data_IF_037996381600
#
_entry.id   IF_037996381600
#
_cell.length_a   1.000
_cell.length_b   1.000
_cell.length_c   1.000
_cell.angle_alpha   90.00
_cell.angle_beta   90.00
_cell.angle_gamma   90.00
#
_symmetry.space_group_name_H-M   'P 1'
#
loop_
_entity.id
_entity.type
_entity.pdbx_description
1 polymer ?
#
# COMPACT_ATOMS: atom_id res chain seq x y z
N UNK A 1 -22.20 -63.43 -6.06
CA UNK A 1 -21.70 -62.97 -4.98
C UNK A 1 -20.69 -62.32 -4.70
N UNK A 2 -21.38 -60.77 -4.66
CA UNK A 2 -21.01 -59.72 -3.59
C UNK A 2 -19.43 -59.76 -3.12
N UNK A 3 -19.03 -58.58 -3.40
CA UNK A 3 -18.78 -57.27 -2.23
C UNK A 3 -18.11 -56.23 -3.54
N UNK A 4 -18.95 -55.29 -3.62
CA UNK A 4 -18.60 -54.24 -2.72
C UNK A 4 -17.80 -53.32 -2.23
N UNK A 5 -16.63 -52.51 -2.88
CA UNK A 5 -15.37 -51.73 -2.23
C UNK A 5 -15.59 -49.81 -2.74
N UNK A 6 -16.57 -49.31 -1.87
CA UNK A 6 -16.65 -47.97 -1.86
C UNK A 6 -15.47 -47.10 -2.40
N UNK A 7 -15.39 -46.29 -4.14
CA UNK A 7 -14.41 -45.58 -4.49
C UNK A 7 -14.94 -43.96 -3.56
N UNK A 8 -14.15 -43.55 -2.63
CA UNK A 8 -13.81 -42.75 -1.78
C UNK A 8 -13.56 -41.72 -2.68
N UNK A 9 -13.98 -40.96 -3.18
CA UNK A 9 -13.64 -39.92 -3.85
C UNK A 9 -13.43 -38.45 -3.20
N UNK A 10 -12.70 -37.90 -2.14
CA UNK A 10 -12.28 -36.91 -1.90
C UNK A 10 -12.32 -35.46 -2.45
N UNK A 11 -13.31 -35.22 -2.39
CA UNK A 11 -13.22 -34.21 -2.86
C UNK A 11 -12.55 -32.53 -2.46
N UNK A 12 -11.88 -32.30 -2.36
CA UNK A 12 -10.24 -31.16 -1.95
C UNK A 12 -11.07 -30.10 -2.34
N UNK A 13 -12.33 -29.18 -2.20
CA UNK A 13 -12.86 -27.93 -2.29
C UNK A 13 -11.63 -26.79 -1.73
N UNK A 14 -10.51 -26.35 -2.67
CA UNK A 14 -9.45 -25.56 -2.78
C UNK A 14 -10.30 -24.40 -2.02
N UNK A 15 -10.53 -23.77 -1.39
CA UNK A 15 -10.54 -22.42 -0.73
C UNK A 15 -9.76 -21.33 -1.27
N UNK A 16 -9.68 -20.96 -2.56
CA UNK A 16 -9.29 -19.76 -3.34
C UNK A 16 -9.23 -18.65 -2.15
N UNK A 17 -7.64 -18.14 -2.00
CA UNK A 17 -8.28 -17.05 -0.54
C UNK A 17 -8.03 -16.12 -2.06
N UNK A 18 -8.67 -15.05 -2.04
CA UNK A 18 -8.29 -13.89 -2.96
C UNK A 18 -6.94 -13.43 -2.36
N UNK A 19 -5.60 -13.36 -3.68
CA UNK A 19 -4.88 -12.68 -3.48
C UNK A 19 -4.91 -10.95 -3.55
N UNK A 20 -4.73 -10.35 -2.46
CA UNK A 20 -4.75 -8.89 -2.53
C UNK A 20 -3.53 -8.68 -3.35
N UNK A 21 -4.16 -7.90 -4.20
CA UNK A 21 -2.95 -7.42 -5.55
C UNK A 21 -1.64 -6.70 -4.87
N UNK A 22 -0.70 -6.78 -5.11
CA UNK A 22 0.59 -5.54 -4.56
C UNK A 22 0.08 -4.61 -5.54
N UNK A 23 0.46 -3.24 -4.41
CA UNK A 23 0.31 -2.26 -5.26
C UNK A 23 2.18 -1.16 -5.10
N UNK A 24 2.77 -1.56 -4.48
CA UNK A 24 4.20 -1.39 -4.34
C UNK A 24 5.26 -2.15 -3.51
N UNK A 25 5.78 -2.09 -3.70
CA UNK A 25 7.00 -2.68 -2.34
C UNK A 25 7.54 -1.51 -1.77
N UNK A 26 8.57 -1.92 -0.11
CA UNK A 26 9.16 -1.61 0.59
C UNK A 26 10.64 -1.23 -0.08
N UNK A 27 11.47 -0.38 -0.23
CA UNK A 27 13.00 -0.53 -1.06
C UNK A 27 14.04 0.13 -0.05
N UNK A 28 13.86 0.44 0.98
CA UNK A 28 14.24 0.66 2.80
C UNK A 28 14.12 0.96 3.81
N UNK A 29 14.18 0.46 4.49
CA UNK A 29 13.79 1.12 5.90
C UNK A 29 15.13 1.13 6.75
N UNK A 30 14.68 2.44 7.48
CA UNK A 30 15.71 2.65 8.73
C UNK A 30 15.13 2.61 10.24
N UNK A 31 15.71 2.52 11.42
CA UNK A 31 14.77 2.58 12.12
C UNK A 31 14.14 1.66 12.56
N UNK A 32 13.22 2.41 13.77
CA UNK A 32 12.11 1.11 13.79
C UNK A 32 10.33 1.57 13.39
N UNK A 33 9.91 0.33 12.36
CA UNK A 33 9.29 0.72 11.54
C UNK A 33 8.27 -0.56 11.67
N UNK A 34 6.88 -0.65 11.25
CA UNK A 34 6.19 -1.42 10.90
C UNK A 34 5.12 -1.30 9.96
N UNK A 35 4.36 -2.28 9.00
CA UNK A 35 3.20 -2.16 8.11
C UNK A 35 1.68 -2.48 8.90
N UNK A 36 0.63 -2.01 9.07
CA UNK A 36 -0.55 -2.07 10.06
C UNK A 36 -1.18 -3.27 8.75
N UNK A 37 -1.33 -3.94 8.83
CA UNK A 37 -2.03 -5.00 7.82
C UNK A 37 -3.17 -5.83 8.42
N UNK A 38 -4.70 -5.39 8.13
CA UNK A 38 -5.68 -6.42 8.47
C UNK A 38 -5.83 -6.50 10.11
N UNK A 39 -5.46 -5.53 11.39
CA UNK A 39 -5.16 -5.54 12.74
C UNK A 39 -3.66 -6.10 13.37
N UNK A 40 -2.83 -6.82 11.95
CA UNK A 40 -1.53 -7.11 12.63
C UNK A 40 -0.35 -6.76 11.93
N UNK A 41 0.26 -6.26 13.07
CA UNK A 41 1.76 -5.73 12.64
C UNK A 41 2.95 -6.56 11.88
N UNK A 42 3.30 -6.21 10.41
CA UNK A 42 4.35 -7.32 9.35
C UNK A 42 5.38 -6.12 9.74
N UNK A 43 6.58 -6.78 9.91
CA UNK A 43 7.92 -6.47 9.83
C UNK A 43 8.37 -5.98 8.29
N UNK A 44 8.80 -4.52 8.44
CA UNK A 44 8.72 -4.17 7.09
C UNK A 44 10.34 -4.54 6.56
N UNK A 45 10.95 -4.75 5.40
CA UNK A 45 11.66 -5.08 4.66
C UNK A 45 12.11 -4.79 3.16
N UNK A 46 12.99 -4.46 2.79
CA UNK A 46 13.63 -4.11 1.45
C UNK A 46 12.86 -5.11 0.60
N UNK A 47 11.73 -5.16 -0.36
CA UNK A 47 11.30 -6.13 -0.93
C UNK A 47 10.03 -6.50 -0.32
N UNK A 48 9.03 -6.07 0.56
CA UNK A 48 8.27 -6.61 1.05
C UNK A 48 7.24 -5.54 0.32
N UNK A 49 5.91 -6.72 0.35
CA UNK A 49 4.64 -5.68 -0.85
C UNK A 49 3.90 -5.32 -0.05
N UNK A 50 3.26 -4.19 -0.47
CA UNK A 50 2.53 -3.46 -0.08
C UNK A 50 1.57 -3.88 -0.80
N UNK A 51 0.06 -3.73 0.32
CA UNK A 51 -1.25 -3.94 -0.26
C UNK A 51 -2.06 -2.63 -0.32
N UNK A 52 -3.42 -2.44 -0.67
CA UNK A 52 -4.29 -1.64 -0.67
C UNK A 52 -4.80 -1.71 0.91
N UNK A 53 -4.64 -0.73 2.06
CA UNK A 53 -5.33 -0.99 3.42
C UNK A 53 -4.14 -0.95 4.39
N UNK A 54 -3.15 -1.21 4.00
CA UNK A 54 -2.36 -1.12 4.61
C UNK A 54 -1.64 0.02 5.11
N UNK A 55 -1.03 0.28 6.31
CA UNK A 55 -1.19 1.45 7.45
C UNK A 55 0.28 1.66 7.61
N UNK A 56 1.51 2.67 6.73
CA UNK A 56 2.44 2.31 7.35
C UNK A 56 2.64 3.07 9.18
N UNK A 57 3.68 3.00 9.81
CA UNK A 57 4.02 3.42 10.82
C UNK A 57 5.31 3.62 10.79
N UNK A 58 5.58 4.91 11.66
CA UNK A 58 7.58 4.61 12.00
C UNK A 58 7.70 4.98 13.11
N UNK A 59 8.69 4.62 14.03
CA UNK A 59 9.15 4.68 14.84
C UNK A 59 9.59 6.34 15.34
N UNK A 60 10.48 7.26 16.01
CA UNK A 60 10.82 8.26 16.23
C UNK A 60 11.71 8.59 15.97
N UNK A 61 12.68 7.33 15.38
CA UNK A 61 14.23 7.10 14.03
C UNK A 61 13.51 6.61 12.67
N UNK A 62 12.30 6.50 12.57
CA UNK A 62 12.15 5.15 11.68
C UNK A 62 11.61 5.86 10.47
N UNK A 63 12.42 5.25 9.58
CA UNK A 63 11.54 6.12 8.03
C UNK A 63 11.62 4.60 7.01
N UNK A 64 10.51 5.22 5.77
CA UNK A 64 10.58 4.08 5.12
C UNK A 64 10.67 4.41 3.36
N UNK A 65 11.14 4.19 3.01
CA UNK A 65 11.11 4.55 1.31
C UNK A 65 10.37 3.30 0.85
N UNK A 66 9.30 3.65 -0.78
CA UNK A 66 8.65 3.29 -1.17
C UNK A 66 8.41 3.10 -2.34
N UNK A 67 8.28 2.60 -3.32
CA UNK A 67 8.16 2.30 -5.28
C UNK A 67 6.84 2.07 -5.25
N UNK A 68 5.46 2.35 -5.77
CA UNK A 68 4.48 1.77 -5.82
C UNK A 68 4.38 1.50 -7.78
N UNK A 69 3.40 0.46 -8.22
CA UNK A 69 3.34 -0.45 -9.26
C UNK A 69 3.14 0.93 -10.60
N UNK A 70 2.93 2.62 -10.10
CA UNK A 70 2.23 3.46 -10.87
C UNK A 70 4.01 4.00 -11.13
N UNK A 71 5.09 3.78 -10.78
CA UNK A 71 5.94 4.43 -10.36
C UNK A 71 5.86 5.91 -9.52
N UNK A 72 4.94 6.12 -8.49
CA UNK A 72 5.21 6.65 -7.49
C UNK A 72 5.95 6.30 -6.00
N UNK A 73 6.84 7.41 -6.00
CA UNK A 73 7.65 6.95 -4.81
C UNK A 73 7.15 8.05 -3.49
N UNK A 74 7.36 7.23 -2.24
CA UNK A 74 6.55 7.88 -1.01
C UNK A 74 8.39 7.26 0.11
N UNK A 75 8.40 8.62 0.69
CA UNK A 75 9.17 8.76 1.76
C UNK A 75 8.58 9.13 2.93
N UNK A 76 7.79 7.96 3.74
CA UNK A 76 8.02 8.22 4.81
C UNK A 76 8.86 8.52 6.26
N UNK A 77 9.12 9.55 6.71
CA UNK A 77 9.12 10.34 7.65
C UNK A 77 9.45 9.42 9.18
N UNK A 78 9.83 10.25 10.55
CA UNK A 78 10.19 9.83 11.47
C UNK A 78 7.99 9.98 12.03
N UNK A 79 7.87 9.28 13.68
CA UNK A 79 6.34 9.26 13.86
C UNK A 79 5.62 9.22 13.24
N UNK A 80 5.30 8.69 12.13
CA UNK A 80 4.53 8.73 10.88
C UNK A 80 3.76 7.47 11.08
N UNK A 81 1.74 8.05 10.50
CA UNK A 81 1.10 6.92 10.76
C UNK A 81 0.71 7.45 9.10
N UNK A 82 0.45 6.47 8.46
CA UNK A 82 0.45 6.96 6.98
C UNK A 82 -0.11 5.95 6.21
N UNK A 83 -1.82 5.77 5.76
CA UNK A 83 -3.14 4.48 5.56
C UNK A 83 -3.04 5.13 3.70
N UNK A 84 -2.89 3.83 3.58
CA UNK A 84 -2.81 3.25 1.83
C UNK A 84 -3.76 3.11 1.59
N UNK A 85 -5.06 3.79 1.52
CA UNK A 85 -6.46 4.08 1.62
C UNK A 85 -7.01 3.22 0.15
N UNK A 86 -6.95 3.59 -0.70
CA UNK A 86 -7.01 3.45 -2.00
C UNK A 86 -6.18 3.22 -2.86
N UNK A 87 -5.93 2.26 -3.63
CA UNK A 87 -4.82 2.19 -4.78
C UNK A 87 -5.05 1.21 -6.14
N UNK A 88 -5.37 1.79 -7.33
CA UNK A 88 -6.08 1.05 -8.33
C UNK A 88 -4.93 1.29 -9.50
N UNK A 89 -4.52 0.31 -10.33
CA UNK A 89 -3.57 1.11 -11.56
C UNK A 89 -4.32 0.01 -12.32
N UNK A 90 -4.16 0.60 -13.93
CA UNK A 90 -4.34 -0.22 -15.00
C UNK A 90 -2.99 0.17 -15.88
N UNK A 91 -2.26 -1.09 -15.94
CA UNK A 91 -0.98 -0.79 -16.52
C UNK A 91 -0.93 0.21 -18.11
N UNK A 92 -2.10 -0.66 -18.96
CA UNK A 92 -1.94 -0.37 -20.17
C UNK A 92 -2.54 1.18 -20.25
N UNK A 93 -4.10 1.53 -19.62
CA UNK A 93 -4.05 2.84 -19.71
C UNK A 93 -3.50 3.93 -19.12
N UNK A 94 -2.66 3.73 -17.90
CA UNK A 94 -2.54 4.03 -16.98
C UNK A 94 -3.04 4.90 -15.57
N UNK A 95 -4.38 4.61 -15.83
CA UNK A 95 -5.66 4.94 -14.99
C UNK A 95 -5.75 4.42 -13.76
N UNK A 96 -6.60 5.04 -12.97
CA UNK A 96 -6.56 4.84 -11.40
C UNK A 96 -7.32 5.57 -10.70
N UNK A 97 -7.06 5.23 -9.05
CA UNK A 97 -6.81 5.93 -7.59
C UNK A 97 -5.63 5.91 -7.17
N UNK A 98 -5.32 6.40 -6.17
CA UNK A 98 -4.51 6.68 -4.75
C UNK A 98 -5.06 7.49 -4.29
N UNK A 99 -4.98 6.84 -3.27
CA UNK A 99 -6.05 7.89 -1.86
C UNK A 99 -4.60 7.37 -0.67
N UNK A 100 -4.37 8.14 -0.36
CA UNK A 100 -3.86 8.23 1.15
C UNK A 100 -3.64 9.36 1.62
N UNK A 101 -4.08 8.50 3.07
CA UNK A 101 -4.17 9.52 4.37
C UNK A 101 -2.97 9.32 5.57
N UNK A 102 -2.50 10.56 5.54
CA UNK A 102 -1.46 11.06 6.77
C UNK A 102 -1.89 11.21 7.79
N UNK A 103 -1.28 10.62 8.86
CA UNK A 103 -2.43 10.96 10.27
C UNK A 103 -1.38 11.77 10.92
N UNK A 104 -0.88 11.31 11.24
CA UNK A 104 1.10 12.45 11.82
C UNK A 104 2.16 12.07 11.37
N UNK A 105 2.89 12.70 11.40
CA UNK A 105 4.66 12.30 11.23
C UNK A 105 4.44 13.32 9.82
N UNK A 106 5.50 12.64 8.53
CA UNK A 106 5.93 13.06 7.29
C UNK A 106 5.66 12.65 6.22
N UNK A 107 5.39 12.93 5.00
CA UNK A 107 5.16 12.47 3.80
C UNK A 107 6.05 12.95 2.47
N UNK A 108 7.03 12.74 2.08
CA UNK A 108 7.68 12.87 1.25
C UNK A 108 7.04 12.27 -0.11
N UNK A 109 6.19 12.60 -1.17
CA UNK A 109 5.87 11.83 -2.51
C UNK A 109 6.09 13.00 -3.83
N UNK A 110 6.66 11.48 -4.64
CA UNK A 110 7.15 11.93 -6.19
C UNK A 110 6.30 10.85 -6.91
N UNK A 111 4.95 11.74 -7.30
CA UNK A 111 3.86 11.20 -8.37
C UNK A 111 4.24 10.90 -9.18
N UNK A 112 3.62 9.59 -9.62
CA UNK A 112 3.93 8.29 -10.89
C UNK A 112 2.92 8.76 -12.00
N UNK A 113 2.48 7.78 -12.72
CA UNK A 113 1.48 7.84 -13.89
C UNK A 113 -0.05 7.86 -13.41
N UNK A 114 -0.36 7.42 -12.32
CA UNK A 114 -1.59 8.57 -11.79
C UNK A 114 -1.85 9.64 -12.05
N UNK A 115 -1.44 10.20 -11.24
CA UNK A 115 -1.36 11.87 -11.24
C UNK A 115 -1.09 12.51 -12.49
N UNK A 116 -0.27 11.87 -13.41
CA UNK A 116 -0.37 12.46 -14.68
C UNK A 116 -1.09 11.95 -15.65
N UNK A 117 -1.98 11.00 -15.79
CA UNK A 117 -3.05 10.65 -16.48
C UNK A 117 -4.50 11.44 -16.03
N UNK A 118 -4.26 11.30 -14.52
CA UNK A 118 -5.84 12.11 -14.16
C UNK A 118 -5.25 13.04 -12.56
N UNK A 119 -5.25 14.27 -12.79
CA UNK A 119 -4.86 14.60 -11.53
C UNK A 119 -5.58 15.11 -10.45
N UNK A 120 -7.12 14.76 -10.39
CA UNK A 120 -7.55 13.96 -9.85
C UNK A 120 -8.01 12.45 -8.80
N UNK A 121 -7.23 11.86 -9.62
CA UNK A 121 -6.93 10.48 -9.41
C UNK A 121 -5.92 10.29 -8.10
N UNK A 122 -4.70 11.07 -7.64
CA UNK A 122 -4.05 11.09 -6.68
C UNK A 122 -4.44 12.08 -5.64
N UNK A 123 -4.64 11.37 -4.29
CA UNK A 123 -4.94 12.46 -3.51
C UNK A 123 -4.17 12.38 -1.71
N UNK A 124 -3.75 13.23 -1.36
CA UNK A 124 -3.25 12.80 0.31
C UNK A 124 -4.33 13.50 0.76
N UNK A 125 -4.51 13.22 1.55
CA UNK A 125 -5.90 13.61 3.34
C UNK A 125 -4.92 13.56 4.09
N UNK A 126 -4.98 14.67 5.02
CA UNK A 126 -4.76 15.19 6.23
C UNK A 126 -5.91 15.11 7.42
N UNK A 127 -5.92 15.03 8.37
CA UNK A 127 -7.21 15.61 9.57
C UNK A 127 -7.69 16.78 9.06
N UNK A 128 -7.04 18.00 8.63
CA UNK A 128 -7.63 19.30 8.46
C UNK A 128 -7.66 19.13 6.85
N UNK A 129 -6.67 18.69 5.70
CA UNK A 129 -7.20 19.45 4.10
C UNK A 129 -6.56 17.90 3.57
N UNK A 130 -7.42 18.30 2.42
CA UNK A 130 -7.22 17.70 1.05
C UNK A 130 -6.10 17.76 -0.05
N UNK A 131 -5.28 17.37 -0.40
CA UNK A 131 -4.65 17.64 -1.39
C UNK A 131 -4.95 16.64 -2.65
N UNK A 132 -5.19 17.77 -3.71
CA UNK A 132 -5.17 16.79 -5.04
C UNK A 132 -3.57 16.45 -5.92
N UNK A 133 -3.10 16.15 -6.71
CA UNK A 133 -1.36 15.86 -6.91
C UNK A 133 -1.77 16.04 -8.56
N UNK A 134 -1.37 16.96 -9.16
CA UNK A 134 -1.27 17.08 -10.69
C UNK A 134 0.47 17.14 -11.06
N UNK A 135 1.04 16.48 -10.54
CA UNK A 135 2.22 15.41 -11.28
C UNK A 135 3.46 16.30 -10.54
N UNK A 136 4.06 16.78 -9.78
CA UNK A 136 4.80 17.13 -8.51
C UNK A 136 5.97 16.07 -7.37
N UNK A 137 6.86 17.23 -6.83
CA UNK A 137 7.48 16.17 -5.85
C UNK A 137 6.96 17.43 -4.83
N UNK A 138 6.57 16.64 -3.51
CA UNK A 138 6.09 17.59 -2.27
C UNK A 138 6.34 16.99 -1.15
N UNK A 139 6.08 17.37 -0.22
CA UNK A 139 6.16 16.97 1.31
C UNK A 139 5.20 17.26 2.10
N UNK A 140 4.46 16.36 3.22
CA UNK A 140 3.14 16.53 3.64
C UNK A 140 3.85 16.61 5.57
N UNK A 141 3.36 17.64 6.47
CA UNK A 141 3.77 17.38 7.45
C UNK A 141 2.60 17.51 7.74
N UNK A 142 1.96 16.94 9.29
CA UNK A 142 0.94 16.46 10.03
C UNK A 142 1.26 16.80 11.29
N UNK A 143 1.31 17.35 12.25
CA UNK A 143 1.71 17.43 13.76
C UNK A 143 1.31 16.10 14.11
#
# INVERSE_FOLDING_TARGET
>A
MIRRGLITFALMLAMATPALAEIGRVKRVVGQAWIERAGQRVAPAPGIPLLKGDTLVTGRDGRLAITFIDNSRFSAGPGSRIALSDFRFDDTTHKGAFITRVDRGSLAVVSGQIAKEDPKAMQVRTPTSLLGVRGTRFVVMVP
#
